data_IF_306479542098
#
_entry.id   IF_306479542098
#
_cell.length_a   1.000
_cell.length_b   1.000
_cell.length_c   1.000
_cell.angle_alpha   90.00
_cell.angle_beta   90.00
_cell.angle_gamma   90.00
#
_symmetry.space_group_name_H-M   'P 1'
#
loop_
_entity.id
_entity.type
_entity.pdbx_description
1 polymer ?
#
# COMPACT_ATOMS: atom_id res chain seq x y z
N UNK A 1 23.56 7.37 1.89
CA UNK A 1 23.87 7.65 3.21
C UNK A 1 23.46 6.01 3.82
N UNK A 2 24.35 5.67 4.83
CA UNK A 2 24.09 4.49 5.66
C UNK A 2 22.72 4.08 5.89
N UNK A 3 22.12 2.73 6.29
CA UNK A 3 21.01 2.41 6.52
C UNK A 3 20.85 2.69 8.32
N UNK A 4 21.88 3.07 9.42
CA UNK A 4 21.95 3.48 10.42
C UNK A 4 21.30 4.25 10.56
N UNK A 5 22.32 5.88 9.72
CA UNK A 5 22.15 7.17 9.97
C UNK A 5 20.66 7.41 9.55
N UNK A 6 20.02 6.78 8.53
CA UNK A 6 18.86 6.91 7.95
C UNK A 6 17.83 6.98 8.87
N UNK A 7 17.90 5.56 9.36
CA UNK A 7 16.87 5.09 10.84
C UNK A 7 16.85 5.92 12.05
N UNK A 8 18.07 6.50 12.47
CA UNK A 8 18.43 6.91 13.70
C UNK A 8 17.77 8.76 13.38
N UNK A 9 17.83 9.36 11.78
CA UNK A 9 17.01 10.05 11.43
C UNK A 9 14.98 9.96 11.38
N UNK A 10 14.93 8.64 11.09
CA UNK A 10 13.63 8.14 10.31
C UNK A 10 13.14 8.19 12.36
N UNK A 11 13.47 7.84 13.08
CA UNK A 11 13.69 7.88 14.87
C UNK A 11 12.94 8.99 15.54
N UNK A 12 13.58 10.35 14.73
CA UNK A 12 13.63 11.52 15.57
C UNK A 12 12.38 12.03 15.09
N UNK A 13 11.86 11.53 13.51
CA UNK A 13 9.91 11.82 13.56
C UNK A 13 9.74 12.78 12.48
N UNK A 14 11.27 13.73 12.35
CA UNK A 14 10.88 15.20 11.72
C UNK A 14 10.70 14.63 10.25
N UNK A 15 10.03 16.07 10.04
CA UNK A 15 9.93 16.09 7.76
C UNK A 15 10.61 15.38 6.86
N UNK A 16 12.03 16.07 7.70
CA UNK A 16 13.45 15.92 6.54
C UNK A 16 13.40 14.44 6.34
N UNK A 17 13.47 13.70 7.52
CA UNK A 17 13.43 12.27 7.45
C UNK A 17 12.48 11.22 7.03
N UNK A 18 11.24 12.08 6.78
CA UNK A 18 10.05 11.52 5.94
C UNK A 18 10.83 11.84 3.93
N UNK A 19 11.11 12.80 4.43
CA UNK A 19 11.49 13.53 2.84
C UNK A 19 12.28 12.55 2.19
N UNK A 20 13.31 12.01 3.29
CA UNK A 20 14.92 11.14 2.71
C UNK A 20 14.70 10.09 2.56
N UNK A 21 12.83 9.48 3.77
CA UNK A 21 12.64 7.96 3.39
C UNK A 21 12.32 7.80 1.97
N UNK A 22 11.21 8.92 1.38
CA UNK A 22 10.33 9.03 0.45
C UNK A 22 11.82 9.08 -0.89
N UNK A 23 12.24 9.95 -0.77
CA UNK A 23 13.62 9.65 -1.76
C UNK A 23 14.52 8.68 -2.07
N UNK A 24 14.51 7.89 -1.12
CA UNK A 24 15.43 6.79 -1.21
C UNK A 24 14.90 5.40 -1.54
N UNK A 25 13.42 5.39 -1.18
CA UNK A 25 12.31 4.19 -1.30
C UNK A 25 11.00 3.62 -2.20
N UNK A 26 10.80 5.73 -2.40
CA UNK A 26 9.46 5.18 -3.49
C UNK A 26 9.81 4.65 -4.46
N UNK A 27 10.72 4.72 -5.45
CA UNK A 27 10.88 4.28 -6.56
C UNK A 27 10.72 2.78 -6.39
N UNK A 28 11.15 2.08 -5.58
CA UNK A 28 11.69 0.60 -5.16
C UNK A 28 10.02 0.23 -5.36
N UNK A 29 9.50 1.01 -4.03
CA UNK A 29 8.14 0.84 -3.93
C UNK A 29 6.98 0.51 -4.33
N UNK A 30 7.08 1.97 -5.39
CA UNK A 30 6.40 1.85 -6.59
C UNK A 30 6.28 0.94 -7.39
N UNK A 31 7.56 0.50 -7.63
CA UNK A 31 7.42 -0.83 -8.58
C UNK A 31 7.27 -1.95 -7.89
N UNK A 32 7.25 -2.19 -7.24
CA UNK A 32 6.67 -3.31 -6.80
C UNK A 32 5.10 -3.75 -5.94
N UNK A 33 4.46 -2.19 -5.84
CA UNK A 33 3.50 -1.56 -5.71
C UNK A 33 2.13 -2.00 -7.15
N UNK A 34 2.63 -1.26 -7.84
CA UNK A 34 2.62 -1.37 -9.22
C UNK A 34 2.48 -2.57 -10.01
N UNK A 35 3.43 -3.17 -9.77
CA UNK A 35 3.40 -5.06 -9.56
C UNK A 35 2.12 -5.61 -9.91
N UNK A 36 1.53 -5.05 -8.47
CA UNK A 36 0.62 -5.86 -8.37
C UNK A 36 -0.37 -5.02 -8.30
N UNK A 37 -0.77 -3.97 -9.16
CA UNK A 37 -2.50 -3.21 -9.16
C UNK A 37 -2.22 -2.82 -10.30
N UNK A 38 -1.36 -3.09 -11.41
CA UNK A 38 -1.50 -2.78 -12.65
C UNK A 38 -2.44 -1.68 -12.97
N UNK A 39 -2.33 -0.76 -12.10
CA UNK A 39 -3.10 0.86 -12.52
C UNK A 39 -2.30 1.44 -11.92
N UNK A 40 -1.79 3.03 -12.55
CA UNK A 40 -0.95 4.00 -11.84
C UNK A 40 -1.78 4.83 -11.20
N UNK A 41 -2.97 5.09 -10.66
CA UNK A 41 -3.29 6.21 -10.11
C UNK A 41 -3.49 5.12 -8.49
N UNK A 42 -4.27 3.63 -8.42
CA UNK A 42 -4.41 2.82 -7.50
C UNK A 42 -3.28 2.82 -6.90
N UNK A 43 -1.87 2.41 -7.60
CA UNK A 43 -0.58 2.57 -7.01
C UNK A 43 0.19 3.60 -6.44
N UNK A 44 -0.27 4.46 -7.14
CA UNK A 44 -0.15 5.91 -6.36
C UNK A 44 -0.59 6.26 -4.86
N UNK A 45 -1.63 5.87 -4.98
CA UNK A 45 -2.56 5.85 -3.29
C UNK A 45 -2.27 5.13 -2.48
N UNK A 46 -1.99 3.49 -3.06
CA UNK A 46 -1.17 2.71 -1.91
C UNK A 46 0.24 3.43 -1.75
N UNK A 47 1.07 3.58 -2.65
CA UNK A 47 2.19 4.09 -1.90
C UNK A 47 2.51 5.44 -1.01
N UNK A 48 1.47 6.46 -1.03
CA UNK A 48 1.12 7.26 -0.13
C UNK A 48 0.21 6.63 1.38
N UNK A 49 -0.42 5.48 1.18
CA UNK A 49 -0.46 4.58 2.37
C UNK A 49 0.49 4.17 3.05
N UNK A 50 1.44 3.35 2.34
CA UNK A 50 2.42 2.29 2.81
C UNK A 50 3.54 3.24 3.48
N UNK A 51 3.97 5.00 2.86
CA UNK A 51 4.56 5.92 3.64
C UNK A 51 4.03 5.85 4.93
N UNK A 52 2.90 6.00 4.65
CA UNK A 52 1.91 6.51 6.58
C UNK A 52 2.60 5.71 7.39
N UNK A 53 1.99 4.33 6.74
CA UNK A 53 2.31 2.83 7.90
C UNK A 53 3.41 2.71 7.92
N UNK A 54 4.89 2.77 7.45
CA UNK A 54 6.55 2.96 7.19
C UNK A 54 6.03 4.09 8.55
N UNK A 55 6.25 5.16 8.49
CA UNK A 55 6.10 6.06 9.62
C UNK A 55 5.75 6.35 10.88
N UNK A 56 4.30 5.32 10.70
CA UNK A 56 3.47 5.22 12.10
C UNK A 56 4.12 4.01 12.90
N UNK A 57 4.83 2.88 11.78
CA UNK A 57 5.61 1.80 12.91
C UNK A 57 6.70 2.04 12.76
N UNK A 58 7.47 3.10 12.04
CA UNK A 58 8.97 2.43 12.41
C UNK A 58 9.62 2.04 13.79
N UNK A 59 8.83 2.97 14.98
CA UNK A 59 9.49 2.16 16.14
C UNK A 59 9.36 0.44 16.34
N UNK A 60 8.79 0.28 15.90
CA UNK A 60 8.82 -1.46 16.00
C UNK A 60 9.57 -2.29 15.38
N UNK A 61 10.24 -1.34 14.12
CA UNK A 61 11.35 -2.01 13.47
C UNK A 61 12.14 -2.32 13.99
N UNK A 62 12.73 -3.86 14.14
CA UNK A 62 14.17 -4.41 14.61
C UNK A 62 15.04 -5.41 13.63
N UNK A 63 16.43 -4.90 13.86
CA UNK A 63 17.21 -5.09 12.80
C UNK A 63 17.80 -6.50 12.63
N UNK A 64 17.75 -7.15 14.09
CA UNK A 64 17.92 -8.03 14.70
C UNK A 64 17.11 -9.39 13.85
N UNK A 65 15.48 -8.93 13.31
CA UNK A 65 14.48 -9.73 12.43
C UNK A 65 14.54 -9.75 10.60
N UNK A 66 15.38 -8.62 10.33
CA UNK A 66 15.73 -8.53 9.02
C UNK A 66 15.86 -6.98 8.53
N UNK A 67 16.25 -7.02 7.06
CA UNK A 67 16.71 -5.37 6.85
C UNK A 67 15.58 -4.51 6.86
N UNK A 68 15.48 -2.98 7.24
CA UNK A 68 14.93 -2.07 7.16
C UNK A 68 13.91 -2.66 5.60
N UNK A 69 14.97 -2.36 4.57
CA UNK A 69 14.27 -2.60 3.43
C UNK A 69 13.07 -3.90 2.77
N UNK A 70 13.61 -5.04 3.33
CA UNK A 70 12.68 -6.15 3.46
C UNK A 70 11.51 -6.12 4.27
N UNK A 71 11.58 -4.98 5.73
CA UNK A 71 10.35 -4.89 6.39
C UNK A 71 9.47 -3.70 5.65
N UNK A 72 9.99 -2.44 4.89
CA UNK A 72 8.80 -1.81 4.61
C UNK A 72 8.27 -2.89 2.97
N UNK A 73 9.13 -4.03 2.49
CA UNK A 73 8.58 -4.28 1.76
C UNK A 73 7.46 -5.21 1.86
N UNK A 74 7.78 -5.93 2.77
CA UNK A 74 6.25 -6.21 3.39
C UNK A 74 5.05 -5.91 3.51
N UNK A 75 5.68 -4.27 4.21
CA UNK A 75 4.09 -3.41 4.01
C UNK A 75 3.66 -3.25 2.77
N UNK A 76 4.67 -3.11 1.93
CA UNK A 76 4.17 -2.42 0.53
C UNK A 76 2.92 -3.72 -0.22
N UNK A 77 3.46 -4.76 -0.02
CA UNK A 77 2.95 -5.72 -0.61
C UNK A 77 1.82 -6.29 0.25
N UNK A 78 1.65 -5.47 1.96
CA UNK A 78 0.05 -6.21 2.72
C UNK A 78 -0.82 -5.59 2.53
N UNK A 79 -0.25 -4.22 1.81
CA UNK A 79 -1.37 -3.20 2.05
C UNK A 79 -1.71 -2.89 0.12
N UNK A 80 -0.73 -3.63 -0.27
CA UNK A 80 -1.57 -3.78 -1.87
C UNK A 80 -2.46 -4.74 -2.08
N UNK A 81 -1.93 -5.84 -1.28
CA UNK A 81 -3.02 -7.73 -1.42
C UNK A 81 -4.03 -6.26 -0.65
N UNK A 82 -4.73 -6.25 0.36
CA UNK A 82 -5.50 -5.52 1.09
C UNK A 82 -6.50 -4.63 0.41
N UNK A 83 -5.68 -3.56 -0.66
CA UNK A 83 -6.30 -2.82 -1.50
C UNK A 83 -7.19 -3.69 -2.33
N UNK A 84 -6.24 -4.72 -3.37
CA UNK A 84 -6.99 -5.71 -4.19
C UNK A 84 -8.31 -6.26 -3.59
N UNK A 85 -7.58 -6.90 -2.45
CA UNK A 85 -8.83 -7.34 -1.68
C UNK A 85 -10.58 -6.91 -1.68
N UNK A 86 -10.26 -5.37 -1.32
CA UNK A 86 -11.17 -4.65 -0.98
C UNK A 86 -11.90 -4.23 -2.50
N UNK A 87 -10.81 -4.04 -3.43
CA UNK A 87 -11.62 -3.96 -5.07
C UNK A 87 -12.29 -4.90 -5.23
N UNK A 88 -11.67 -6.13 -4.91
CA UNK A 88 -12.66 -7.46 -5.76
C UNK A 88 -14.24 -7.41 -4.85
N UNK A 89 -14.08 -7.39 -3.71
CA UNK A 89 -14.78 -7.60 -2.64
C UNK A 89 -16.32 -6.58 -3.41
N UNK A 90 -15.76 -5.40 -3.56
CA UNK A 90 -16.77 -4.18 -4.52
C UNK A 90 -17.54 -4.12 -5.34
N UNK A 91 -16.41 -5.21 -6.39
CA UNK A 91 -16.49 -5.24 -7.24
C UNK A 91 -18.12 -6.54 -7.56
N UNK A 92 -17.59 -7.76 -6.81
CA UNK A 92 -18.69 -8.89 -6.01
C UNK A 92 -20.58 -8.24 -5.84
N UNK A 93 -19.96 -7.16 -5.53
CA UNK A 93 -21.41 -6.50 -5.10
C UNK A 93 -21.71 -5.75 -5.87
N UNK A 94 -21.00 -5.30 -6.72
CA UNK A 94 -22.12 -4.24 -7.96
C UNK A 94 -22.32 -5.49 -8.69
N UNK A 95 -22.02 -6.70 -9.37
CA UNK A 95 -22.39 -7.87 -10.01
C UNK A 95 -23.33 -8.04 -9.43
N UNK A 96 -23.73 -8.20 -8.12
CA UNK A 96 -25.26 -8.84 -7.17
C UNK A 96 -25.70 -7.91 -7.38
N UNK A 97 -25.45 -6.66 -7.57
CA UNK A 97 -27.05 -5.37 -7.52
C UNK A 97 -27.33 -5.44 -9.07
N UNK A 98 -26.12 -5.51 -10.29
CA UNK A 98 -27.11 -5.74 -11.67
C UNK A 98 -27.61 -6.73 -12.07
N UNK A 99 -27.25 -8.24 -11.75
CA UNK A 99 -28.15 -9.09 -12.25
C UNK A 99 -29.98 -9.26 -11.36
N UNK A 100 -29.86 -8.41 -10.14
CA UNK A 100 -31.10 -8.24 -9.45
C UNK A 100 -32.18 -7.50 -10.19
N UNK A 101 -31.55 -6.48 -11.21
CA UNK A 101 -32.66 -5.78 -11.91
C UNK A 101 -32.79 -6.18 -13.08
N UNK A 102 -32.22 -7.50 -13.44
CA UNK A 102 -32.85 -7.56 -14.79
C UNK A 102 -34.28 -8.73 -14.91
N UNK A 103 -34.08 -9.39 -13.49
CA UNK A 103 -35.50 -10.04 -13.31
C UNK A 103 -36.74 -9.45 -12.50
N UNK A 104 -36.82 -8.37 -12.49
CA UNK A 104 -37.65 -7.27 -12.31
C UNK A 104 -38.78 -6.87 -13.64
N UNK A 105 -38.09 -7.38 -15.07
CA UNK A 105 -39.12 -6.26 -15.67
C UNK A 105 -39.34 -7.78 -16.92
N UNK A 106 -39.78 -9.32 -16.70
CA UNK A 106 -39.83 -10.67 -17.30
C UNK A 106 -41.41 -10.57 -16.94
N UNK A 107 -41.73 -10.31 -15.46
CA UNK A 107 -42.81 -11.05 -15.36
C UNK A 107 -44.43 -10.30 -15.48
N UNK A 108 -44.11 -9.40 -16.12
CA UNK A 108 -45.55 -8.64 -16.76
C UNK A 108 -45.58 -8.86 -18.25
N UNK A 109 -45.84 -10.02 -18.97
CA UNK A 109 -46.69 -10.35 -19.90
C UNK A 109 -47.78 -11.86 -20.17
#
# INVERSE_FOLDING_TARGET
MEQEELLKKLLKKDDQSFALLYDNYSKSLYGVIFNLMKNIEESEDVLQEVFIKIWKNIDSYNESKGRLYTWMLNIARNTSIDKLRSKNYNNSQKNLSSDNFVHIFEDNS
#
